data_IF_227868907151
#
_entry.id   IF_227868907151
#
_cell.length_a   1.000
_cell.length_b   1.000
_cell.length_c   1.000
_cell.angle_alpha   90.00
_cell.angle_beta   90.00
_cell.angle_gamma   90.00
#
_symmetry.space_group_name_H-M   'P 1'
#
loop_
_entity.id
_entity.type
_entity.pdbx_description
1 polymer ?
#
# COMPACT_ATOMS: atom_id res chain seq x y z
N UNK A 1 12.87 -18.91 -22.99
CA UNK A 1 13.43 -17.87 -21.95
C UNK A 1 14.77 -17.96 -21.47
N UNK A 2 15.24 -18.52 -20.67
CA UNK A 2 16.53 -19.34 -20.22
C UNK A 2 17.83 -19.11 -21.24
N UNK A 3 17.90 -19.48 -22.27
CA UNK A 3 18.46 -19.41 -23.12
C UNK A 3 18.58 -17.57 -24.09
N UNK A 4 17.85 -17.02 -24.21
CA UNK A 4 17.45 -15.59 -24.74
C UNK A 4 18.53 -14.64 -23.74
N UNK A 5 17.75 -14.64 -22.47
CA UNK A 5 18.50 -14.51 -21.12
C UNK A 5 19.93 -14.44 -21.39
N UNK A 6 20.74 -15.39 -21.18
CA UNK A 6 22.13 -15.77 -21.71
C UNK A 6 22.41 -15.72 -22.45
N UNK A 7 21.84 -15.22 -23.90
CA UNK A 7 22.29 -15.04 -25.03
C UNK A 7 22.43 -13.11 -24.65
N UNK A 8 21.83 -12.70 -23.99
CA UNK A 8 21.70 -11.41 -24.38
C UNK A 8 22.86 -11.06 -22.95
N UNK A 9 23.37 -11.65 -21.64
CA UNK A 9 24.03 -11.36 -21.51
C UNK A 9 25.40 -11.87 -21.84
N UNK A 10 25.58 -12.96 -23.05
CA UNK A 10 26.97 -13.04 -23.74
C UNK A 10 27.65 -12.58 -24.23
N UNK A 11 26.86 -11.30 -24.99
CA UNK A 11 27.37 -10.45 -25.51
C UNK A 11 27.75 -9.03 -24.48
N UNK A 12 27.96 -9.41 -23.29
CA UNK A 12 28.19 -8.01 -22.63
C UNK A 12 27.68 -6.42 -22.72
N UNK A 13 26.68 -6.37 -23.34
CA UNK A 13 25.95 -4.88 -23.89
C UNK A 13 26.03 -3.52 -22.92
N UNK A 14 26.62 -2.90 -23.33
CA UNK A 14 26.28 -1.34 -22.05
C UNK A 14 24.72 -1.18 -21.61
N UNK A 15 24.52 -1.61 -22.16
CA UNK A 15 22.64 -1.45 -22.04
C UNK A 15 22.10 -2.76 -21.99
N UNK A 16 20.99 -3.26 -21.21
CA UNK A 16 20.34 -4.68 -21.18
C UNK A 16 18.73 -3.87 -20.95
N UNK A 17 18.39 -4.43 -22.06
CA UNK A 17 16.78 -4.15 -21.90
C UNK A 17 16.15 -5.50 -21.37
N UNK A 18 15.28 -5.44 -20.86
CA UNK A 18 14.17 -6.57 -20.06
C UNK A 18 12.93 -6.89 -19.84
N UNK A 19 12.25 -6.86 -20.68
CA UNK A 19 10.88 -6.39 -21.53
C UNK A 19 10.03 -7.89 -20.74
N UNK A 20 9.60 -7.98 -19.88
CA UNK A 20 8.70 -9.17 -18.95
C UNK A 20 9.44 -10.11 -18.82
N UNK A 21 10.66 -10.17 -18.45
CA UNK A 21 11.12 -11.25 -18.31
C UNK A 21 10.78 -12.54 -17.72
N UNK A 22 9.68 -12.21 -16.54
CA UNK A 22 8.97 -13.25 -16.05
C UNK A 22 7.83 -13.77 -16.15
N UNK A 23 7.47 -13.18 -17.37
CA UNK A 23 5.95 -13.41 -17.63
C UNK A 23 5.76 -15.24 -18.05
N UNK A 24 6.44 -15.61 -18.95
CA UNK A 24 6.14 -16.73 -19.12
C UNK A 24 6.93 -17.98 -18.40
N UNK A 25 7.37 -18.03 -17.41
CA UNK A 25 7.78 -19.38 -16.58
C UNK A 25 6.43 -19.30 -15.44
N UNK A 26 6.37 -20.31 -15.21
CA UNK A 26 5.64 -21.22 -14.31
C UNK A 26 6.05 -20.56 -12.94
N UNK A 27 5.03 -20.32 -11.88
CA UNK A 27 5.24 -20.04 -10.98
C UNK A 27 6.29 -20.73 -9.60
N UNK A 28 6.96 -21.88 -9.90
CA UNK A 28 7.45 -23.10 -9.56
C UNK A 28 8.71 -22.86 -10.00
N UNK A 29 8.95 -22.08 -11.12
CA UNK A 29 10.33 -22.12 -11.65
C UNK A 29 11.01 -20.35 -11.39
N UNK A 30 9.48 -19.35 -10.97
CA UNK A 30 10.20 -18.36 -11.25
C UNK A 30 10.65 -17.68 -10.27
N UNK A 31 11.34 -18.36 -9.26
CA UNK A 31 11.83 -18.08 -7.96
C UNK A 31 13.26 -18.38 -7.71
N UNK A 32 13.41 -19.61 -8.56
CA UNK A 32 14.90 -19.38 -8.73
C UNK A 32 15.37 -19.13 -10.26
N UNK A 33 15.05 -18.56 -10.89
CA UNK A 33 15.33 -17.74 -11.99
C UNK A 33 15.17 -16.11 -11.93
N UNK A 34 14.05 -15.86 -10.56
CA UNK A 34 14.00 -14.53 -10.54
C UNK A 34 15.45 -13.92 -9.48
N UNK A 35 15.86 -15.28 -8.44
CA UNK A 35 17.25 -14.53 -7.54
C UNK A 35 18.25 -14.91 -8.62
N UNK A 36 18.79 -15.75 -9.59
CA UNK A 36 19.23 -15.83 -10.73
C UNK A 36 19.73 -14.72 -11.52
N UNK A 37 18.49 -14.28 -11.78
CA UNK A 37 18.56 -12.98 -12.82
C UNK A 37 18.90 -11.88 -12.06
N UNK A 38 18.14 -11.48 -10.83
CA UNK A 38 18.52 -10.56 -9.71
C UNK A 38 20.17 -10.45 -9.34
N UNK A 39 20.70 -11.13 -9.19
CA UNK A 39 22.15 -11.80 -8.71
C UNK A 39 22.77 -10.88 -9.78
N UNK A 40 22.46 -11.51 -11.27
CA UNK A 40 23.41 -11.06 -12.70
C UNK A 40 23.01 -9.40 -12.86
N UNK A 41 21.52 -8.94 -12.55
CA UNK A 41 21.54 -7.79 -12.84
C UNK A 41 22.27 -6.99 -11.67
N UNK A 42 22.26 -7.14 -10.69
CA UNK A 42 23.16 -6.53 -9.38
C UNK A 42 24.22 -6.48 -9.32
N UNK A 43 24.92 -7.50 -10.27
CA UNK A 43 26.87 -7.26 -10.96
C UNK A 43 27.04 -7.14 -12.27
N UNK A 44 25.98 -6.43 -12.88
CA UNK A 44 26.14 -6.09 -14.03
C UNK A 44 26.99 -4.42 -14.16
N UNK A 45 27.89 -4.41 -14.65
CA UNK A 45 28.17 -2.62 -15.00
C UNK A 45 27.73 -2.03 -15.58
N UNK A 46 26.82 -2.54 -16.33
CA UNK A 46 25.94 -2.06 -17.65
C UNK A 46 24.95 -1.28 -17.13
N UNK A 47 24.02 -0.49 -17.97
CA UNK A 47 22.81 -0.05 -17.29
C UNK A 47 21.59 -1.02 -17.96
N UNK A 48 20.75 -1.40 -16.75
CA UNK A 48 19.26 -2.26 -17.03
C UNK A 48 18.44 -1.49 -16.98
N UNK A 49 17.41 -1.66 -17.87
CA UNK A 49 16.12 -1.54 -18.14
C UNK A 49 15.34 -2.50 -17.85
N UNK A 50 14.40 -2.44 -16.62
CA UNK A 50 13.42 -3.99 -16.42
C UNK A 50 12.27 -3.27 -16.72
N UNK A 51 11.18 -3.86 -17.41
CA UNK A 51 9.66 -3.66 -18.15
C UNK A 51 9.06 -5.00 -17.39
N UNK A 52 8.18 -4.34 -16.35
CA UNK A 52 6.93 -5.42 -16.10
C UNK A 52 6.21 -4.57 -15.22
N UNK A 53 4.77 -4.87 -15.29
CA UNK A 53 3.77 -4.69 -14.81
C UNK A 53 3.44 -5.23 -13.28
N UNK A 54 4.26 -6.26 -12.80
CA UNK A 54 4.39 -6.60 -11.79
C UNK A 54 5.22 -6.07 -10.96
N UNK A 55 4.74 -5.12 -9.69
CA UNK A 55 5.36 -4.41 -8.76
C UNK A 55 6.40 -5.28 -7.69
N UNK A 56 5.93 -6.73 -7.34
CA UNK A 56 6.60 -7.48 -6.45
C UNK A 56 7.90 -7.54 -7.20
N UNK A 57 7.78 -7.70 -8.73
CA UNK A 57 8.89 -7.76 -9.25
C UNK A 57 9.96 -6.91 -9.18
N UNK A 58 9.19 -5.43 -9.63
CA UNK A 58 10.03 -4.65 -9.53
C UNK A 58 10.64 -4.17 -8.28
N UNK A 59 9.88 -4.32 -7.23
CA UNK A 59 10.84 -3.88 -6.31
C UNK A 59 11.45 -4.96 -5.38
N UNK A 60 11.55 -6.50 -6.22
CA UNK A 60 12.92 -6.68 -5.42
C UNK A 60 13.68 -7.14 -6.26
N UNK A 61 14.12 -6.26 -7.80
CA UNK A 61 15.07 -6.58 -8.74
C UNK A 61 15.61 -4.68 -8.97
N UNK A 62 14.50 -4.03 -8.80
CA UNK A 62 15.06 -2.72 -9.17
C UNK A 62 15.35 -1.84 -8.18
N UNK A 63 16.06 -0.52 -8.32
CA UNK A 63 16.56 0.21 -6.96
C UNK A 63 15.85 1.59 -7.06
N UNK A 64 15.56 1.62 -8.74
CA UNK A 64 14.64 3.21 -8.87
C UNK A 64 13.40 2.77 -9.74
N UNK A 65 12.42 3.06 -9.71
CA UNK A 65 11.13 3.34 -10.62
C UNK A 65 10.88 4.20 -11.27
N UNK A 66 10.29 4.28 -12.35
CA UNK A 66 9.79 4.69 -13.32
C UNK A 66 7.95 4.47 -13.67
N UNK A 67 6.78 5.10 -13.19
CA UNK A 67 5.59 4.70 -12.98
C UNK A 67 4.88 4.99 -14.61
N UNK A 68 4.55 4.59 -15.58
CA UNK A 68 3.73 5.39 -16.63
C UNK A 68 2.51 4.75 -16.55
N UNK A 69 1.37 5.67 -16.98
CA UNK A 69 -0.15 5.46 -17.34
C UNK A 69 -0.51 6.41 -18.85
N UNK A 70 -1.07 5.76 -18.48
CA UNK A 70 -1.46 6.74 -20.65
C UNK A 70 -0.66 7.09 -21.35
N UNK A 71 1.00 6.59 -20.86
CA UNK A 71 1.93 7.27 -21.84
C UNK A 71 2.96 8.18 -21.35
N UNK A 72 2.00 8.49 -20.09
CA UNK A 72 3.30 9.65 -19.56
C UNK A 72 3.79 9.01 -18.04
N UNK A 73 4.71 9.81 -17.77
CA UNK A 73 5.48 9.22 -16.46
C UNK A 73 4.44 9.99 -15.39
N UNK A 74 3.84 9.15 -14.33
CA UNK A 74 3.11 9.32 -13.41
C UNK A 74 4.50 9.09 -12.12
N UNK A 75 5.46 8.92 -12.23
CA UNK A 75 5.99 8.89 -11.03
C UNK A 75 7.51 8.20 -11.35
N UNK A 76 7.93 8.88 -10.71
CA UNK A 76 9.81 8.57 -10.88
C UNK A 76 10.48 8.68 -9.35
N UNK A 77 11.27 7.85 -8.56
CA UNK A 77 12.42 7.74 -8.05
C UNK A 77 12.83 6.48 -7.23
N UNK A 78 13.83 6.43 -5.99
CA UNK A 78 13.73 5.30 -5.78
C UNK A 78 12.39 4.40 -4.54
N UNK A 79 12.64 3.29 -5.43
CA UNK A 79 11.14 2.42 -4.96
C UNK A 79 10.74 2.70 -3.89
N UNK A 80 11.60 3.02 -2.28
CA UNK A 80 11.43 3.35 -1.06
C UNK A 80 10.09 4.13 -1.39
N UNK A 81 10.56 5.41 -1.89
CA UNK A 81 9.54 6.41 -1.81
C UNK A 81 8.50 6.77 -2.75
N UNK A 82 8.58 5.64 -3.53
CA UNK A 82 7.48 4.97 -4.76
C UNK A 82 6.49 4.32 -3.96
N UNK A 83 6.66 3.69 -3.02
CA UNK A 83 5.73 2.59 -2.33
C UNK A 83 5.31 3.58 -0.58
N UNK A 84 6.29 3.87 -0.23
CA UNK A 84 6.08 4.43 1.11
C UNK A 84 5.03 6.28 0.77
N UNK A 85 5.59 7.09 -0.38
CA UNK A 85 4.81 8.46 -0.47
C UNK A 85 4.31 8.39 -1.72
N UNK A 86 3.44 7.65 -2.41
CA UNK A 86 3.09 7.34 -3.97
C UNK A 86 2.27 8.91 -4.18
N UNK A 87 3.69 9.74 -5.56
CA UNK A 87 2.65 10.76 -5.68
C UNK A 87 1.07 11.17 -6.59
N UNK A 88 0.72 10.23 -6.65
CA UNK A 88 -0.72 10.68 -7.06
C UNK A 88 -1.46 9.08 -6.35
N UNK A 89 -3.13 9.22 -6.69
CA UNK A 89 -3.75 8.53 -6.67
C UNK A 89 -3.74 6.76 -6.84
N UNK A 90 -3.49 6.89 -8.48
CA UNK A 90 -3.38 6.09 -9.58
C UNK A 90 -1.98 5.46 -8.70
N UNK A 91 -1.49 5.51 -8.39
CA UNK A 91 0.56 5.55 -7.99
C UNK A 91 0.42 4.55 -6.38
N UNK A 92 -0.68 5.08 -5.63
CA UNK A 92 -1.05 4.31 -4.41
C UNK A 92 -2.11 3.55 -4.61
N UNK A 93 -2.59 3.49 -5.64
CA UNK A 93 -3.32 2.64 -5.98
C UNK A 93 -2.90 1.11 -6.73
N UNK A 94 -1.78 1.38 -7.26
CA UNK A 94 -0.89 0.45 -8.08
C UNK A 94 -0.22 -0.08 -6.53
N UNK A 95 0.43 0.20 -5.75
CA UNK A 95 1.18 -0.23 -4.91
C UNK A 95 0.03 -0.72 -3.84
N UNK A 96 -1.08 -1.23 -3.76
CA UNK A 96 -1.80 -1.68 -2.88
C UNK A 96 -2.78 -0.87 -1.87
N UNK A 97 -2.53 -0.21 -1.82
CA UNK A 97 -3.61 0.94 -0.80
C UNK A 97 -5.06 1.01 -1.10
N UNK A 98 -5.71 0.16 -0.62
CA UNK A 98 -7.13 -0.33 -1.17
C UNK A 98 -8.43 1.08 -0.02
N UNK A 99 -7.81 1.76 0.73
CA UNK A 99 -8.60 2.53 1.46
C UNK A 99 -8.51 4.03 1.29
N UNK A 100 -9.40 4.85 0.81
CA UNK A 100 -8.65 6.43 0.52
C UNK A 100 -10.21 6.88 0.22
N UNK A 101 -10.07 8.33 1.24
CA UNK A 101 -11.15 9.47 1.05
C UNK A 101 -10.84 10.68 0.36
N UNK A 102 -11.49 11.24 -0.28
CA UNK A 102 -11.62 12.25 -0.54
C UNK A 102 -11.60 13.23 0.82
N UNK A 103 -10.71 13.95 0.75
CA UNK A 103 -10.52 15.57 1.65
C UNK A 103 -10.71 16.73 1.35
N UNK A 104 -10.39 17.44 2.68
CA UNK A 104 -10.71 19.09 2.37
C UNK A 104 -9.05 19.69 3.43
N UNK A 105 -8.46 20.22 3.02
CA UNK A 105 -7.37 20.96 3.44
C UNK A 105 -8.29 21.87 4.76
N UNK A 106 -7.86 21.78 6.33
CA UNK A 106 -7.80 22.37 7.44
C UNK A 106 -6.70 23.20 7.75
N UNK A 107 -7.03 24.41 8.25
CA UNK A 107 -5.93 25.13 9.09
C UNK A 107 -5.11 24.39 9.73
N UNK A 108 -3.87 24.04 10.21
CA UNK A 108 -2.92 23.49 10.58
C UNK A 108 -2.51 22.27 9.77
N UNK A 109 -2.06 21.32 10.55
CA UNK A 109 -1.85 19.83 10.62
C UNK A 109 -3.09 18.96 10.64
N UNK A 110 -4.44 19.70 10.02
CA UNK A 110 -5.78 19.07 9.89
C UNK A 110 -5.93 18.64 8.56
N UNK A 111 -6.99 17.33 8.47
CA UNK A 111 -7.77 17.19 7.05
C UNK A 111 -8.98 16.49 7.22
N UNK A 112 -9.81 16.94 6.40
CA UNK A 112 -11.37 15.76 6.74
C UNK A 112 -11.43 14.77 5.29
N UNK A 113 -11.64 14.13 6.19
CA UNK A 113 -11.67 12.69 5.21
C UNK A 113 -13.65 13.19 4.94
N UNK A 114 -14.07 13.25 3.92
CA UNK A 114 -15.12 13.30 3.43
C UNK A 114 -15.57 11.92 3.63
N UNK A 115 -15.04 10.94 2.58
CA UNK A 115 -15.82 9.61 3.21
C UNK A 115 -15.82 8.51 3.97
N UNK A 116 -15.09 9.21 5.12
CA UNK A 116 -14.93 8.84 6.43
C UNK A 116 -15.47 8.75 7.37
N UNK A 117 -15.90 10.66 7.58
CA UNK A 117 -16.95 11.03 8.46
C UNK A 117 -15.68 11.76 9.13
N UNK A 118 -14.68 11.87 9.29
CA UNK A 118 -13.60 12.06 10.12
C UNK A 118 -12.48 13.25 9.85
N UNK A 119 -12.33 13.65 11.00
CA UNK A 119 -10.71 14.70 10.86
C UNK A 119 -9.44 14.02 11.40
N UNK A 120 -8.49 14.45 10.24
CA UNK A 120 -7.53 13.58 10.99
C UNK A 120 -6.48 14.51 10.79
N UNK A 121 -5.44 14.51 11.87
CA UNK A 121 -4.27 15.01 12.40
C UNK A 121 -3.04 14.35 11.16
N UNK A 122 -2.22 15.03 10.54
CA UNK A 122 -1.02 14.60 9.65
C UNK A 122 0.55 14.99 10.49
N UNK A 123 1.39 14.13 10.44
CA UNK A 123 2.93 14.88 10.85
C UNK A 123 3.02 15.39 9.20
N UNK A 124 3.35 15.00 7.41
CA UNK A 124 3.58 15.47 6.83
C UNK A 124 3.05 16.84 6.74
N UNK A 125 3.81 17.98 5.87
CA UNK A 125 3.11 18.95 5.28
C UNK A 125 2.06 18.74 4.52
N UNK A 126 0.55 19.82 4.29
CA UNK A 126 -0.53 19.55 3.65
C UNK A 126 0.17 19.84 2.16
N UNK A 127 -0.02 19.23 0.88
CA UNK A 127 0.32 19.37 -0.34
C UNK A 127 -0.49 20.11 -0.81
N UNK A 128 -0.69 21.26 -2.08
CA UNK A 128 -1.28 22.03 -2.31
C UNK A 128 -2.17 21.43 -3.57
N UNK A 129 -1.54 20.33 -4.05
CA UNK A 129 -2.38 19.41 -4.84
C UNK A 129 -3.03 18.25 -3.83
N UNK A 130 -3.17 18.53 -2.98
CA UNK A 130 -4.26 17.17 -1.82
C UNK A 130 -5.26 17.18 -2.56
N UNK A 131 -5.92 15.88 -2.54
CA UNK A 131 -6.89 15.40 -3.34
C UNK A 131 -7.88 14.23 -2.61
N UNK A 132 -6.83 13.27 -1.83
CA UNK A 132 -7.81 12.29 -1.29
C UNK A 132 -6.21 11.58 0.05
N UNK A 133 -6.79 11.39 0.97
CA UNK A 133 -6.11 10.53 2.28
C UNK A 133 -6.18 9.05 1.24
N UNK A 134 -4.83 8.16 1.91
CA UNK A 134 -5.06 6.78 2.27
C UNK A 134 -4.63 6.52 3.10
N UNK A 135 -4.92 5.34 3.85
CA UNK A 135 -4.40 4.43 4.48
C UNK A 135 -4.04 2.81 4.02
N UNK A 136 -3.01 2.00 4.67
CA UNK A 136 -3.09 0.52 4.27
C UNK A 136 -3.66 0.00 5.02
N UNK A 137 -4.35 -1.26 4.20
CA UNK A 137 -5.31 -1.87 5.26
C UNK A 137 -4.07 -2.45 6.09
N UNK A 138 -3.07 -3.21 6.22
CA UNK A 138 -2.24 -3.31 6.93
C UNK A 138 -1.67 -2.80 8.10
N UNK A 139 -1.54 -1.05 7.64
CA UNK A 139 -1.00 -0.12 8.90
C UNK A 139 -2.02 0.11 9.65
N UNK A 140 -3.63 0.00 9.53
CA UNK A 140 -4.49 -0.19 10.66
C UNK A 140 -4.53 -0.76 11.65
N UNK A 141 -4.21 -0.18 12.86
CA UNK A 141 -4.06 -0.50 14.24
C UNK A 141 -5.81 -0.69 14.93
N UNK A 142 -5.59 -1.36 16.36
CA UNK A 142 -6.82 -1.51 17.20
C UNK A 142 -6.66 -1.43 18.22
N UNK A 143 -7.81 -0.50 19.10
CA UNK A 143 -7.30 -0.63 20.49
C UNK A 143 -8.62 -0.87 21.11
N UNK A 144 -8.18 -1.01 22.46
CA UNK A 144 -9.48 -2.05 23.53
C UNK A 144 -10.85 -1.25 23.61
N UNK A 145 -10.28 0.16 23.77
CA UNK A 145 -10.97 1.63 24.65
C UNK A 145 -10.92 2.59 23.78
N UNK A 146 -11.63 2.59 22.61
CA UNK A 146 -11.79 3.80 21.92
C UNK A 146 -11.93 5.58 22.57
N UNK A 147 -12.80 5.19 23.90
CA UNK A 147 -13.08 6.15 24.48
C UNK A 147 -12.12 6.15 26.30
N UNK A 148 -11.41 5.77 26.38
CA UNK A 148 -10.33 5.49 27.59
C UNK A 148 -8.86 5.51 26.58
N UNK A 149 -8.96 6.46 25.74
CA UNK A 149 -7.63 7.17 25.61
C UNK A 149 -8.04 8.26 26.31
N UNK A 150 -6.66 8.63 27.14
CA UNK A 150 -6.72 10.31 27.23
C UNK A 150 -6.86 11.06 26.07
N UNK A 151 -7.67 12.14 26.09
CA UNK A 151 -8.27 13.16 25.34
C UNK A 151 -7.10 13.95 24.49
N UNK A 152 -6.91 12.75 23.58
CA UNK A 152 -5.58 13.41 23.24
C UNK A 152 -6.09 13.47 21.64
N UNK A 153 -6.62 14.72 21.32
CA UNK A 153 -7.00 15.07 20.38
C UNK A 153 -6.54 14.93 19.10
N UNK A 154 -4.67 14.63 18.98
CA UNK A 154 -3.89 14.64 18.13
C UNK A 154 -3.97 12.73 17.77
N UNK A 155 -4.64 12.57 18.52
CA UNK A 155 -4.63 11.04 17.74
C UNK A 155 -5.56 10.91 16.65
N UNK A 156 -5.57 10.00 15.42
CA UNK A 156 -6.44 10.00 15.04
C UNK A 156 -7.18 8.44 15.50
N UNK A 157 -7.55 8.09 16.53
CA UNK A 157 -8.63 6.90 16.77
C UNK A 157 -10.44 7.08 16.87
N UNK A 158 -10.71 6.85 16.49
CA UNK A 158 -12.26 6.28 16.14
C UNK A 158 -13.13 4.86 16.07
N UNK A 159 -13.80 5.28 16.95
CA UNK A 159 -14.94 4.18 16.98
C UNK A 159 -15.39 3.58 15.94
N UNK A 160 -15.30 2.18 15.90
CA UNK A 160 -15.25 1.16 14.71
C UNK A 160 -16.62 -0.11 15.21
N UNK A 161 -17.22 -0.29 13.89
CA UNK A 161 -18.36 -1.31 14.06
C UNK A 161 -17.57 -2.68 13.01
N UNK A 162 -17.69 -3.75 13.21
CA UNK A 162 -17.63 -4.97 12.04
C UNK A 162 -18.64 -4.99 11.25
N UNK A 163 -18.10 -4.53 9.80
CA UNK A 163 -19.21 -4.99 8.63
C UNK A 163 -19.40 -6.39 8.41
N UNK A 164 -18.12 -6.72 8.09
CA UNK A 164 -17.94 -8.42 7.02
C UNK A 164 -16.52 -8.67 7.01
N UNK A 165 -16.18 -10.22 7.27
CA UNK A 165 -15.21 -10.38 7.28
C UNK A 165 -14.76 -11.26 6.02
N UNK A 166 -13.83 -11.12 5.94
CA UNK A 166 -13.32 -12.51 4.54
C UNK A 166 -11.58 -13.06 5.05
N UNK A 167 -11.76 -14.41 4.57
CA UNK A 167 -10.64 -14.98 5.45
C UNK A 167 -9.71 -15.25 4.20
N UNK A 168 -8.53 -15.63 4.40
CA UNK A 168 -7.13 -15.99 3.52
C UNK A 168 -6.73 -17.13 4.40
N UNK A 169 -5.87 -17.99 4.17
CA UNK A 169 -4.77 -19.09 4.78
C UNK A 169 -4.16 -18.37 6.36
N UNK A 170 -4.02 -17.16 5.62
CA UNK A 170 -2.75 -16.88 6.81
C UNK A 170 -3.33 -15.25 8.02
N UNK A 171 -4.65 -14.54 6.65
CA UNK A 171 -5.18 -13.10 7.54
C UNK A 171 -6.38 -13.03 6.76
N UNK A 172 -6.94 -12.16 8.33
CA UNK A 172 -8.31 -12.00 8.05
C UNK A 172 -8.26 -10.36 7.54
N UNK A 173 -9.00 -10.35 6.49
CA UNK A 173 -9.87 -8.90 6.00
C UNK A 173 -10.87 -8.68 7.09
N UNK A 174 -10.99 -7.37 7.26
CA UNK A 174 -12.23 -6.93 8.44
C UNK A 174 -12.24 -5.77 6.94
N UNK A 175 -13.74 -5.90 7.40
CA UNK A 175 -14.93 -4.26 6.76
C UNK A 175 -15.50 -3.63 7.83
N UNK A 176 -14.67 -2.45 7.79
CA UNK A 176 -15.00 -1.87 9.39
C UNK A 176 -15.87 -0.19 8.55
N UNK A 177 -16.93 -0.31 9.45
CA UNK A 177 -18.06 1.02 9.54
C UNK A 177 -17.62 2.05 10.41
N UNK A 178 -17.01 3.14 10.20
CA UNK A 178 -16.70 4.22 11.56
C UNK A 178 -17.85 5.17 11.94
N UNK A 179 -17.96 5.17 13.19
CA UNK A 179 -18.41 6.60 13.78
C UNK A 179 -19.96 5.73 14.37
N UNK A 180 -20.24 4.59 13.86
CA UNK A 180 -21.91 3.79 13.98
C UNK A 180 -22.15 2.83 13.11
N UNK A 181 -23.01 2.10 13.65
CA UNK A 181 -23.20 0.51 13.45
C UNK A 181 -23.90 0.48 12.25
N UNK A 182 -23.24 -0.79 11.40
CA UNK A 182 -23.68 -0.24 9.81
C UNK A 182 -25.11 -1.04 9.60
N UNK A 183 -25.31 -0.17 8.28
CA UNK A 183 -26.52 -0.87 8.11
C UNK A 183 -26.91 -1.35 7.22
N UNK A 184 -26.04 -2.35 6.42
CA UNK A 184 -26.20 -3.26 5.41
C UNK A 184 -24.46 -3.33 5.29
N UNK A 185 -24.64 -4.77 4.42
CA UNK A 185 -22.98 -5.60 4.16
C UNK A 185 -21.93 -4.87 3.36
N UNK A 186 -22.24 -3.59 2.73
CA UNK A 186 -21.70 -3.00 1.91
C UNK A 186 -21.68 -1.35 2.65
N UNK A 187 -21.94 -1.53 3.54
CA UNK A 187 -21.58 0.12 4.45
C UNK A 187 -20.43 -0.02 5.37
N UNK A 188 -19.00 0.41 4.50
CA UNK A 188 -17.90 0.07 5.27
C UNK A 188 -17.42 1.17 4.57
N UNK A 189 -16.33 1.73 5.56
CA UNK A 189 -15.64 3.19 5.34
C UNK A 189 -13.82 2.33 5.04
N UNK A 190 -13.73 0.79 6.01
CA UNK A 190 -12.19 0.50 6.12
C UNK A 190 -12.16 -0.50 5.41
N UNK A 191 -11.03 -1.02 5.08
CA UNK A 191 -10.84 -2.62 5.03
C UNK A 191 -9.54 -2.66 5.61
N UNK A 192 -9.24 -3.28 6.81
CA UNK A 192 -8.18 -3.29 7.71
C UNK A 192 -7.50 -5.50 7.42
N UNK A 193 -6.28 -5.64 7.47
CA UNK A 193 -5.87 -6.77 7.66
C UNK A 193 -5.23 -7.19 8.40
N UNK A 194 -5.60 -7.92 8.74
CA UNK A 194 -4.67 -8.88 10.17
C UNK A 194 -4.24 -10.53 10.40
N UNK A 195 -3.43 -10.48 11.51
CA UNK A 195 -3.09 -12.07 11.08
C UNK A 195 -4.14 -13.23 11.91
N UNK A 196 -4.56 -13.92 11.85
CA UNK A 196 -5.84 -14.92 12.41
C UNK A 196 -5.74 -14.94 13.79
N UNK A 197 -4.03 -14.91 14.51
CA UNK A 197 -3.59 -15.05 15.71
C UNK A 197 -4.25 -13.51 16.59
N UNK A 198 -4.09 -12.16 15.35
CA UNK A 198 -4.66 -11.22 16.58
C UNK A 198 -5.98 -11.02 16.07
N UNK A 199 -6.67 -11.56 14.93
CA UNK A 199 -8.19 -11.57 15.03
C UNK A 199 -9.09 -12.52 16.22
N UNK A 200 -8.52 -13.50 16.75
CA UNK A 200 -8.93 -14.35 17.58
C UNK A 200 -8.98 -13.00 19.26
N UNK A 201 -7.94 -12.26 18.86
CA UNK A 201 -8.09 -11.34 19.96
C UNK A 201 -9.20 -10.15 19.96
N UNK A 202 -9.34 -9.82 18.99
CA UNK A 202 -10.09 -9.29 18.41
C UNK A 202 -11.85 -8.78 18.54
N UNK A 203 -12.19 -10.42 17.65
CA UNK A 203 -13.19 -10.82 17.48
C UNK A 203 -14.12 -10.70 18.94
N UNK A 204 -13.43 -10.86 20.16
CA UNK A 204 -14.03 -11.20 21.67
C UNK A 204 -14.22 -9.65 22.03
N UNK A 205 -13.68 -8.96 21.77
CA UNK A 205 -13.61 -6.93 22.00
C UNK A 205 -15.30 -6.70 22.52
N UNK A 206 -16.00 -6.13 22.88
CA UNK A 206 -17.47 -5.81 22.76
C UNK A 206 -16.94 -4.31 21.55
N UNK A 207 -18.32 -4.05 20.89
CA UNK A 207 -18.38 -2.97 20.08
C UNK A 207 -18.58 -1.77 21.22
N UNK A 208 -18.15 -0.85 20.96
CA UNK A 208 -17.26 -0.17 19.26
C UNK A 208 -15.77 -0.33 19.52
N UNK A 209 -15.14 -0.82 18.71
CA UNK A 209 -13.47 -0.81 18.61
C UNK A 209 -12.78 0.39 18.57
N UNK A 210 -11.46 0.71 19.07
CA UNK A 210 -11.03 1.41 18.77
C UNK A 210 -9.81 1.12 17.24
N UNK A 211 -10.67 2.22 16.51
CA UNK A 211 -9.57 1.95 15.05
C UNK A 211 -8.57 3.47 15.35
N UNK A 212 -7.13 3.30 15.39
CA UNK A 212 -6.19 3.81 15.09
C UNK A 212 -5.68 4.49 13.52
N UNK A 213 -5.69 5.34 13.06
CA UNK A 213 -5.18 5.90 11.71
C UNK A 213 -3.85 6.46 11.83
N UNK A 214 -2.84 5.88 12.57
CA UNK A 214 -1.64 6.45 12.46
C UNK A 214 -0.92 7.68 11.56
N UNK A 215 -0.79 9.32 11.85
CA UNK A 215 -0.84 10.20 11.19
C UNK A 215 0.94 9.57 10.38
N UNK A 216 1.69 9.05 10.77
CA UNK A 216 3.20 8.88 9.80
C UNK A 216 2.67 7.95 8.75
N UNK A 217 1.26 7.11 8.92
CA UNK A 217 1.00 6.20 7.55
C UNK A 217 0.04 6.82 6.93
N UNK A 218 -0.28 7.64 6.86
CA UNK A 218 -1.15 8.52 6.31
C UNK A 218 -0.24 8.95 4.93
N UNK A 219 -1.11 8.42 3.72
CA UNK A 219 -0.69 8.88 2.27
C UNK A 219 -1.28 9.67 1.57
N UNK A 220 -0.90 10.91 1.52
CA UNK A 220 -1.64 12.62 1.11
C UNK A 220 -1.17 12.38 -0.45
N UNK A 221 -2.28 12.77 -1.12
CA UNK A 221 -2.28 12.40 -2.62
C UNK A 221 -3.38 13.18 -3.34
#
# INVERSE_FOLDING_TARGET
>A
QRIALARAFASQPEILLLDEPFSALDTHLRDRLEKLLIANVTNYRGVTLFITHNLEEAYRVCHDLLVIEGGKIVAQGVKQNIFERPPTLSVAKLTGCKNFSRVVARPGDRIEAIDWGCTLKTVEEIPESLSHVGIRAHQIAFVDDPYNVSDDPDRNIFPCWLVATSETPHRMTLFLKLHEPPTDPQDYHLQAEVFKEKWYGIEKLPFPWGVSLQAARLILV
#
